data_IF_341832145172
#
_entry.id   IF_341832145172
#
_cell.length_a   1.000
_cell.length_b   1.000
_cell.length_c   1.000
_cell.angle_alpha   90.00
_cell.angle_beta   90.00
_cell.angle_gamma   90.00
#
_symmetry.space_group_name_H-M   'P 1'
#
loop_
_entity.id
_entity.type
_entity.pdbx_description
1 polymer ?
#
# COMPACT_ATOMS: atom_id res chain seq x y z
N UNK A 1 -14.66 64.71 -44.38
CA UNK A 1 -14.34 63.59 -44.22
C UNK A 1 -14.03 63.91 -42.42
N UNK A 2 -14.99 63.57 -41.54
CA UNK A 2 -14.38 64.05 -39.73
C UNK A 2 -15.21 63.93 -39.16
N UNK A 3 -16.64 62.66 -39.35
CA UNK A 3 -17.35 62.68 -38.01
C UNK A 3 -17.53 61.54 -36.98
N UNK A 4 -16.21 60.41 -37.72
CA UNK A 4 -15.83 59.31 -36.59
C UNK A 4 -15.63 58.99 -35.88
N UNK A 5 -14.42 60.29 -35.21
CA UNK A 5 -13.67 60.60 -34.13
C UNK A 5 -14.34 61.11 -33.12
N UNK A 6 -15.16 61.73 -33.34
CA UNK A 6 -16.17 62.47 -31.99
C UNK A 6 -17.42 61.49 -31.59
N UNK A 7 -17.72 60.42 -32.15
CA UNK A 7 -18.40 59.37 -31.53
C UNK A 7 -17.69 57.98 -30.73
N UNK A 8 -16.89 57.71 -31.08
CA UNK A 8 -15.89 56.98 -30.69
C UNK A 8 -15.43 57.94 -28.75
N UNK A 9 -14.85 59.33 -28.84
CA UNK A 9 -14.95 59.29 -27.36
C UNK A 9 -16.17 59.71 -26.85
N UNK A 10 -17.37 59.93 -27.03
CA UNK A 10 -18.19 60.09 -26.09
C UNK A 10 -18.76 58.85 -25.50
N UNK A 11 -18.57 57.36 -26.32
CA UNK A 11 -18.73 56.16 -26.02
C UNK A 11 -17.29 56.23 -24.72
N UNK A 12 -16.44 56.09 -25.08
CA UNK A 12 -15.13 56.20 -24.17
C UNK A 12 -15.32 56.30 -22.97
N UNK A 13 -15.67 57.77 -22.99
CA UNK A 13 -15.94 58.88 -21.53
C UNK A 13 -17.22 58.30 -20.74
N UNK A 14 -18.09 57.57 -21.16
CA UNK A 14 -19.03 56.64 -20.26
C UNK A 14 -18.53 55.22 -20.27
N UNK A 15 -17.65 54.59 -20.79
CA UNK A 15 -17.32 53.15 -20.75
C UNK A 15 -16.09 53.15 -19.26
N UNK A 16 -15.28 54.71 -19.55
CA UNK A 16 -13.82 54.74 -18.05
C UNK A 16 -15.07 54.67 -17.01
N UNK A 17 -15.68 55.11 -16.31
CA UNK A 17 -16.40 55.43 -15.51
C UNK A 17 -16.53 53.56 -15.22
N UNK A 18 -17.60 53.46 -15.61
CA UNK A 18 -17.75 52.16 -15.42
C UNK A 18 -16.80 50.89 -15.65
N UNK A 19 -16.24 50.51 -16.45
CA UNK A 19 -15.17 49.94 -16.85
C UNK A 19 -13.74 50.14 -14.98
N UNK A 20 -13.82 50.95 -14.82
CA UNK A 20 -13.04 51.38 -13.41
C UNK A 20 -13.45 50.84 -12.23
N UNK A 21 -15.03 50.76 -11.94
CA UNK A 21 -16.10 50.43 -10.85
C UNK A 21 -16.07 48.63 -11.27
N UNK A 22 -16.88 48.73 -12.18
CA UNK A 22 -16.64 47.00 -12.43
C UNK A 22 -15.50 45.43 -12.78
N UNK A 23 -14.26 46.52 -13.23
CA UNK A 23 -13.23 46.03 -13.02
C UNK A 23 -12.58 44.98 -12.11
N UNK A 24 -12.40 45.62 -10.82
CA UNK A 24 -12.09 44.66 -9.46
C UNK A 24 -13.11 43.72 -9.08
N UNK A 25 -14.30 43.94 -9.46
CA UNK A 25 -15.33 42.46 -9.47
C UNK A 25 -15.68 41.60 -10.39
N UNK A 26 -15.14 41.76 -11.59
CA UNK A 26 -14.99 41.27 -12.51
C UNK A 26 -13.55 40.36 -12.31
N UNK A 27 -12.85 40.91 -11.95
CA UNK A 27 -11.05 40.25 -11.23
C UNK A 27 -11.57 39.81 -9.99
N UNK A 28 -12.39 40.05 -9.58
CA UNK A 28 -12.33 38.33 -8.28
C UNK A 28 -13.55 37.75 -8.45
N UNK A 29 -14.33 37.62 -9.61
CA UNK A 29 -15.37 36.37 -9.72
C UNK A 29 -14.19 35.77 -10.66
N UNK A 30 -13.60 36.36 -11.79
CA UNK A 30 -12.32 35.14 -12.19
C UNK A 30 -11.78 34.43 -11.58
N UNK A 31 -10.87 35.16 -10.44
CA UNK A 31 -10.51 34.58 -9.57
C UNK A 31 -11.11 33.74 -8.35
N UNK A 32 -12.12 33.63 -8.28
CA UNK A 32 -12.81 33.01 -7.16
C UNK A 32 -13.52 31.74 -8.36
N UNK A 33 -13.40 32.18 -9.37
CA UNK A 33 -13.92 30.62 -10.33
C UNK A 33 -12.54 30.04 -10.92
N UNK A 34 -10.99 30.88 -10.71
CA UNK A 34 -10.17 29.88 -10.68
C UNK A 34 -9.52 29.08 -9.59
N UNK A 35 -10.07 29.58 -8.38
CA UNK A 35 -10.16 28.90 -7.23
C UNK A 35 -11.11 27.60 -7.00
N UNK A 36 -12.21 27.83 -7.28
CA UNK A 36 -13.35 26.68 -7.43
C UNK A 36 -12.98 25.58 -8.31
N UNK A 37 -12.29 25.97 -9.52
CA UNK A 37 -11.87 24.85 -10.74
C UNK A 37 -10.10 24.32 -10.24
N UNK A 38 -9.49 24.53 -9.28
CA UNK A 38 -8.35 24.24 -8.60
C UNK A 38 -9.02 22.99 -7.80
N UNK A 39 -9.85 23.59 -6.82
CA UNK A 39 -10.04 22.68 -5.80
C UNK A 39 -11.60 21.61 -6.37
N UNK A 40 -11.97 22.01 -7.52
CA UNK A 40 -13.08 21.00 -8.00
C UNK A 40 -11.90 20.23 -9.07
N UNK A 41 -11.36 20.78 -9.66
CA UNK A 41 -10.82 20.18 -11.11
C UNK A 41 -10.18 19.07 -11.25
N UNK A 42 -10.58 17.90 -12.03
CA UNK A 42 -9.77 16.55 -12.03
C UNK A 42 -8.25 15.84 -11.42
N UNK A 43 -8.02 17.04 -11.17
CA UNK A 43 -6.07 16.97 -10.33
C UNK A 43 -6.59 17.82 -9.35
N UNK A 44 -7.69 18.27 -8.59
CA UNK A 44 -8.19 19.38 -7.22
C UNK A 44 -7.07 18.59 -5.84
N UNK A 45 -6.58 19.33 -4.84
CA UNK A 45 -6.31 18.85 -3.83
C UNK A 45 -7.20 17.75 -3.32
N UNK A 46 -8.05 17.62 -3.07
CA UNK A 46 -8.93 16.47 -2.20
C UNK A 46 -9.16 14.92 -3.33
N UNK A 47 -8.87 14.89 -4.21
CA UNK A 47 -8.74 13.52 -5.07
C UNK A 47 -7.14 13.54 -4.68
N UNK A 48 -5.95 14.40 -4.98
CA UNK A 48 -5.16 13.95 -4.33
C UNK A 48 -4.86 13.49 -2.78
N UNK A 49 -5.61 13.88 -1.86
CA UNK A 49 -5.31 13.21 -1.21
C UNK A 49 -6.31 12.13 -0.65
N UNK A 50 -6.79 11.44 -1.59
CA UNK A 50 -7.61 10.36 -1.58
C UNK A 50 -6.58 9.05 -2.22
N UNK A 51 -5.45 9.53 -3.32
CA UNK A 51 -4.61 9.04 -3.75
C UNK A 51 -3.42 8.59 -2.80
N UNK A 52 -3.18 9.82 -2.54
CA UNK A 52 -1.97 9.64 -1.31
C UNK A 52 -2.48 8.27 -0.44
N UNK A 53 -3.89 8.58 0.26
CA UNK A 53 -3.92 8.02 1.40
C UNK A 53 -4.01 6.32 0.79
N UNK A 54 -4.49 6.30 -0.19
CA UNK A 54 -4.39 4.87 -0.97
C UNK A 54 -3.29 3.92 -1.11
N UNK A 55 -2.09 4.82 -2.01
CA UNK A 55 -0.56 4.52 -1.78
C UNK A 55 -0.02 4.25 -0.38
N UNK A 56 -0.58 5.08 0.63
CA UNK A 56 0.10 4.63 1.90
C UNK A 56 -0.62 3.03 2.31
N UNK A 57 -1.74 3.35 2.08
CA UNK A 57 -2.44 2.02 2.92
C UNK A 57 -1.78 0.67 1.71
N UNK A 58 -1.78 0.60 0.77
CA UNK A 58 -0.65 -0.24 -0.16
C UNK A 58 0.62 -0.63 0.29
N UNK A 59 1.41 0.42 0.73
CA UNK A 59 2.91 0.63 0.95
C UNK A 59 2.64 -0.15 1.99
N UNK A 60 1.65 -0.03 3.32
CA UNK A 60 2.34 -0.41 4.62
C UNK A 60 1.87 -2.21 4.79
N UNK A 61 0.74 -2.36 2.94
CA UNK A 61 0.44 -3.68 3.54
C UNK A 61 1.71 -4.67 2.38
N UNK A 62 2.50 -3.91 1.95
CA UNK A 62 3.66 -4.30 0.89
C UNK A 62 4.88 -4.59 2.20
N UNK A 63 5.12 -3.75 3.05
CA UNK A 63 5.87 -3.62 4.02
C UNK A 63 5.52 -4.46 5.04
N UNK A 64 4.30 -4.76 5.23
CA UNK A 64 3.71 -6.36 6.52
C UNK A 64 4.33 -7.59 5.64
N UNK A 65 3.87 -7.55 4.20
CA UNK A 65 4.32 -8.82 3.86
C UNK A 65 5.45 -9.05 3.27
N UNK A 66 6.20 -8.21 3.09
CA UNK A 66 7.93 -8.20 2.87
C UNK A 66 8.28 -8.84 4.58
N UNK A 67 7.93 -8.35 5.66
CA UNK A 67 8.31 -8.97 7.03
C UNK A 67 8.24 -10.20 6.99
N UNK A 68 6.81 -10.67 6.61
CA UNK A 68 6.00 -12.08 7.01
C UNK A 68 7.09 -13.02 5.70
N UNK A 69 7.28 -12.38 4.26
CA UNK A 69 8.63 -13.53 3.59
C UNK A 69 9.67 -13.49 4.37
N UNK A 70 9.73 -12.14 4.81
CA UNK A 70 11.63 -12.31 5.81
C UNK A 70 11.53 -13.51 6.88
N UNK A 71 10.53 -13.27 7.56
CA UNK A 71 10.58 -14.45 8.78
C UNK A 71 10.13 -15.98 8.46
N UNK A 72 9.03 -15.85 7.30
CA UNK A 72 9.11 -17.34 6.63
C UNK A 72 10.65 -18.01 6.47
N UNK A 73 11.27 -16.95 5.42
CA UNK A 73 12.39 -17.44 4.89
C UNK A 73 13.72 -17.94 5.96
N UNK A 74 13.50 -17.04 7.01
CA UNK A 74 14.58 -17.37 8.11
C UNK A 74 14.28 -18.94 8.69
N UNK A 75 12.66 -18.94 8.91
CA UNK A 75 11.99 -20.00 9.45
C UNK A 75 12.47 -21.25 8.48
N UNK A 76 12.04 -21.04 7.00
CA UNK A 76 12.53 -22.23 6.18
C UNK A 76 13.89 -22.73 6.39
N UNK A 77 15.30 -21.29 6.56
CA UNK A 77 16.53 -21.79 6.57
C UNK A 77 16.98 -22.17 7.75
N UNK A 78 16.36 -22.17 9.03
CA UNK A 78 16.26 -22.40 10.24
C UNK A 78 16.39 -24.14 10.18
N UNK A 79 15.17 -24.70 9.76
CA UNK A 79 14.81 -25.85 9.60
C UNK A 79 15.25 -26.43 8.50
N UNK A 80 15.88 -25.95 7.63
CA UNK A 80 17.05 -26.47 6.75
C UNK A 80 18.64 -26.66 7.23
N UNK A 81 19.07 -25.67 7.85
CA UNK A 81 20.07 -25.71 8.32
C UNK A 81 20.57 -26.77 9.62
N UNK A 82 19.17 -27.17 9.89
CA UNK A 82 19.36 -27.93 11.16
C UNK A 82 18.99 -29.78 10.56
N UNK A 83 19.72 -30.60 9.81
CA UNK A 83 19.00 -31.72 9.28
C UNK A 83 18.56 -32.65 10.25
N UNK A 84 18.63 -32.17 11.51
CA UNK A 84 18.47 -33.49 12.48
C UNK A 84 17.22 -33.05 12.88
N UNK A 85 16.37 -31.84 12.88
CA UNK A 85 15.03 -31.50 12.74
C UNK A 85 14.23 -31.79 12.01
N UNK A 86 14.52 -32.03 10.29
CA UNK A 86 13.63 -32.61 9.78
C UNK A 86 13.79 -33.98 9.81
N UNK A 87 14.91 -34.69 9.47
CA UNK A 87 15.01 -35.90 10.02
C UNK A 87 14.66 -36.64 11.27
N UNK A 88 14.06 -35.86 11.88
CA UNK A 88 13.14 -36.15 13.29
C UNK A 88 11.65 -36.23 13.01
N UNK A 89 11.34 -35.09 12.46
CA UNK A 89 10.00 -34.95 12.14
C UNK A 89 9.61 -35.75 10.69
N UNK A 90 10.74 -36.33 9.76
CA UNK A 90 10.38 -37.42 8.92
C UNK A 90 10.38 -38.92 9.34
N UNK A 91 11.13 -39.50 10.31
CA UNK A 91 10.92 -40.68 11.21
C UNK A 91 10.22 -40.45 12.11
N UNK A 92 9.66 -39.81 13.01
CA UNK A 92 8.93 -40.17 13.70
C UNK A 92 7.59 -39.62 13.30
N UNK A 93 7.04 -38.80 12.62
CA UNK A 93 5.66 -38.35 11.65
C UNK A 93 5.79 -39.15 11.11
N UNK A 94 6.33 -39.36 9.77
CA UNK A 94 5.65 -39.31 8.62
C UNK A 94 6.23 -40.50 7.94
N UNK A 95 7.08 -42.00 8.75
CA UNK A 95 7.68 -42.92 9.17
C UNK A 95 8.68 -42.93 8.05
N UNK A 96 9.51 -42.24 7.23
CA UNK A 96 10.28 -42.11 6.06
C UNK A 96 11.46 -42.03 6.18
N UNK A 97 12.55 -43.17 5.75
CA UNK A 97 13.24 -43.69 6.23
C UNK A 97 15.01 -43.12 4.76
N UNK A 98 15.70 -42.97 5.03
CA UNK A 98 16.62 -42.81 3.12
C UNK A 98 16.77 -43.88 2.31
N UNK A 99 16.80 -43.76 0.96
CA UNK A 99 16.99 -44.89 0.46
C UNK A 99 17.89 -46.01 0.79
N UNK A 100 17.77 -47.14 1.14
CA UNK A 100 18.88 -47.88 1.88
C UNK A 100 18.17 -48.44 2.98
N UNK A 101 17.72 -47.79 4.26
CA UNK A 101 17.29 -47.57 4.99
C UNK A 101 16.22 -48.52 5.32
N UNK A 102 15.78 -49.61 6.60
CA UNK A 102 14.62 -50.60 6.88
C UNK A 102 14.02 -49.90 7.86
N UNK A 103 12.86 -49.73 7.92
CA UNK A 103 11.96 -49.38 8.47
C UNK A 103 11.64 -50.63 9.46
N UNK A 104 11.88 -50.62 10.72
CA UNK A 104 11.52 -51.86 12.21
C UNK A 104 10.37 -50.95 12.79
N UNK A 105 9.40 -51.93 12.68
CA UNK A 105 8.27 -51.34 13.33
C UNK A 105 8.06 -52.43 14.84
N UNK A 106 8.20 -52.11 15.72
CA UNK A 106 8.34 -53.19 17.26
C UNK A 106 6.81 -53.82 17.59
N UNK A 107 6.23 -54.79 17.29
CA UNK A 107 4.85 -55.29 17.31
C UNK A 107 5.01 -54.95 19.67
N UNK A 108 3.48 -53.95 19.76
CA UNK A 108 3.27 -53.84 21.61
C UNK A 108 3.97 -55.22 22.17
N UNK A 109 3.52 -56.63 21.69
CA UNK A 109 3.69 -57.78 22.37
C UNK A 109 5.04 -58.06 22.53
N UNK A 110 6.41 -57.13 22.20
CA UNK A 110 7.05 -57.18 22.04
C UNK A 110 8.24 -56.11 22.62
N UNK A 111 7.34 -55.28 23.43
CA UNK A 111 8.11 -54.24 24.04
C UNK A 111 7.98 -54.84 25.38
N UNK A 112 9.38 -54.44 25.75
CA UNK A 112 10.20 -54.62 27.10
C UNK A 112 8.48 -53.50 28.20
N UNK A 113 8.30 -53.84 29.09
CA UNK A 113 7.69 -53.25 30.05
C UNK A 113 9.04 -52.07 30.47
N UNK A 114 8.41 -50.14 29.85
CA UNK A 114 9.65 -49.53 30.28
C UNK A 114 10.03 -49.90 32.21
N UNK A 115 11.39 -49.86 31.94
CA UNK A 115 11.88 -50.17 32.93
C UNK A 115 11.29 -49.34 34.28
N UNK A 116 10.87 -50.27 35.13
CA UNK A 116 10.16 -48.94 36.70
C UNK A 116 11.44 -48.47 37.43
N UNK A 117 12.34 -48.97 36.77
CA UNK A 117 13.70 -48.92 37.92
C UNK A 117 14.51 -46.96 37.45
N UNK A 118 13.99 -46.39 36.89
CA UNK A 118 14.30 -44.98 36.84
C UNK A 118 13.67 -44.11 37.28
N UNK A 119 13.57 -44.24 39.13
CA UNK A 119 12.80 -43.12 39.87
C UNK A 119 13.69 -41.52 39.30
N UNK A 120 12.36 -40.33 39.78
CA UNK A 120 12.65 -39.03 39.68
C UNK A 120 13.82 -38.59 40.13
#
# INVERSE_FOLDING_TARGET
MGTAKLKKKDANEKIQPFLRHYGPALLGLLMLVLVVHDIFGTHGFLAMRRTQQEIKKVNAGLDQLNKENLQLEQEVRELKTDPHKIEKIARDELGLAKPGEVIIKIPRSQQLPPDSTVKP
#
